data_IF_878027611863
#
_entry.id   IF_878027611863
#
_cell.length_a   1.000
_cell.length_b   1.000
_cell.length_c   1.000
_cell.angle_alpha   90.00
_cell.angle_beta   90.00
_cell.angle_gamma   90.00
#
_symmetry.space_group_name_H-M   'P 1'
#
loop_
_entity.id
_entity.type
_entity.pdbx_description
1 polymer ?
#
# COMPACT_ATOMS: atom_id res chain seq x y z
N UNK A 1 4.86 -35.08 -7.79
CA UNK A 1 4.51 -33.63 -6.86
C UNK A 1 3.36 -33.52 -7.20
N UNK A 2 2.22 -33.41 -6.53
CA UNK A 2 0.69 -32.97 -6.91
C UNK A 2 1.72 -31.50 -6.90
N UNK A 3 1.23 -30.61 -7.87
CA UNK A 3 1.02 -29.19 -7.95
C UNK A 3 -0.15 -28.67 -7.34
N UNK A 4 0.09 -28.37 -5.97
CA UNK A 4 -0.90 -27.80 -5.49
C UNK A 4 -1.82 -26.80 -5.60
N UNK A 5 -2.67 -26.33 -6.73
CA UNK A 5 -3.34 -25.03 -7.19
C UNK A 5 -3.22 -24.63 -6.14
N UNK A 6 -2.49 -22.76 -6.27
CA UNK A 6 -2.62 -21.98 -5.22
C UNK A 6 -3.49 -20.79 -5.50
N UNK A 7 -4.44 -20.90 -3.94
CA UNK A 7 -5.95 -20.44 -3.79
C UNK A 7 -5.34 -18.99 -4.22
N UNK A 8 -6.28 -18.24 -4.29
CA UNK A 8 -6.28 -16.31 -4.87
C UNK A 8 -5.64 -16.20 -3.45
N UNK A 9 -6.09 -16.31 -2.25
CA UNK A 9 -5.68 -16.09 -0.80
C UNK A 9 -4.36 -16.29 -0.40
N UNK A 10 -3.62 -17.62 -1.19
CA UNK A 10 -2.17 -17.76 -1.11
C UNK A 10 -1.56 -16.77 -1.62
N UNK A 11 -1.95 -16.55 -3.10
CA UNK A 11 -1.26 -15.74 -4.04
C UNK A 11 -1.14 -14.18 -3.25
N UNK A 12 -2.40 -13.64 -2.67
CA UNK A 12 -2.46 -12.59 -2.07
C UNK A 12 -2.01 -12.31 -1.20
N UNK A 13 -1.46 -13.15 -0.23
CA UNK A 13 -0.66 -13.29 0.68
C UNK A 13 0.89 -13.20 0.59
N UNK A 14 0.88 -13.99 -0.29
CA UNK A 14 2.39 -13.66 -0.76
C UNK A 14 2.64 -12.56 -1.80
N UNK A 15 1.79 -11.77 -2.19
CA UNK A 15 1.64 -10.41 -3.24
C UNK A 15 1.78 -9.78 -1.86
N UNK A 16 1.29 -9.44 -1.38
CA UNK A 16 1.32 -8.73 -0.05
C UNK A 16 2.53 -8.48 0.94
N UNK A 17 3.34 -10.00 0.96
CA UNK A 17 4.52 -10.17 1.88
C UNK A 17 5.45 -9.48 0.86
N UNK A 18 5.56 -9.91 -0.46
CA UNK A 18 6.42 -9.61 -1.47
C UNK A 18 6.97 -7.98 -1.66
N UNK A 19 5.46 -7.42 -1.24
CA UNK A 19 5.63 -6.37 -1.81
C UNK A 19 6.12 -5.41 -0.40
N UNK A 20 5.88 -5.93 0.74
CA UNK A 20 6.54 -5.68 2.35
C UNK A 20 8.01 -5.21 1.88
N UNK A 21 8.11 -6.78 1.89
CA UNK A 21 10.19 -6.94 1.64
C UNK A 21 10.79 -5.77 0.95
N UNK A 22 10.07 -5.22 -0.08
CA UNK A 22 10.51 -4.82 -1.42
C UNK A 22 10.35 -3.26 -0.83
N UNK A 23 9.63 -3.20 -0.23
CA UNK A 23 9.56 -1.99 0.45
C UNK A 23 10.00 -1.55 2.05
N UNK A 24 10.33 -2.23 2.72
CA UNK A 24 11.43 -2.23 3.58
C UNK A 24 12.94 -2.05 2.99
N UNK A 25 13.17 -2.83 2.09
CA UNK A 25 14.88 -3.11 1.21
C UNK A 25 14.73 -1.66 0.69
N UNK A 26 14.05 -0.97 0.40
CA UNK A 26 13.93 0.28 -0.18
C UNK A 26 14.33 1.66 1.20
N UNK A 27 13.58 1.13 1.79
CA UNK A 27 13.17 2.38 3.15
C UNK A 27 14.52 2.34 3.71
N UNK A 28 14.99 1.08 3.68
CA UNK A 28 16.57 0.38 4.43
C UNK A 28 17.73 1.08 3.78
N UNK A 29 17.66 0.79 2.21
CA UNK A 29 18.53 1.81 1.14
C UNK A 29 18.19 3.29 1.69
N UNK A 30 17.19 4.01 1.32
CA UNK A 30 17.75 5.46 2.18
C UNK A 30 17.67 5.80 3.74
N UNK A 31 17.28 4.94 4.09
CA UNK A 31 18.53 5.42 5.15
C UNK A 31 19.59 4.96 5.84
N UNK A 32 19.95 4.04 4.50
CA UNK A 32 22.14 4.63 4.91
C UNK A 32 21.65 5.44 3.90
N UNK A 33 21.38 5.92 2.89
CA UNK A 33 22.08 6.84 2.39
C UNK A 33 21.67 8.37 2.74
N UNK A 34 20.54 8.61 3.47
CA UNK A 34 20.45 9.33 4.39
C UNK A 34 21.61 9.78 5.75
N UNK A 35 21.98 8.11 6.09
CA UNK A 35 23.00 8.54 6.99
C UNK A 35 24.46 8.35 6.07
N UNK A 36 24.55 8.41 5.09
CA UNK A 36 26.27 8.71 4.55
C UNK A 36 26.36 10.12 3.95
N UNK A 37 25.12 10.48 3.70
CA UNK A 37 25.07 12.18 2.87
C UNK A 37 23.26 12.32 3.46
N UNK A 38 23.12 13.36 4.04
CA UNK A 38 21.90 13.76 4.71
C UNK A 38 21.54 15.16 3.44
N UNK A 39 22.54 15.95 2.96
CA UNK A 39 21.98 17.18 1.89
C UNK A 39 22.01 16.59 0.72
N UNK A 40 22.26 15.04 0.39
CA UNK A 40 22.35 14.23 -1.21
C UNK A 40 21.11 13.93 -0.86
N UNK A 41 20.40 13.03 0.08
CA UNK A 41 19.84 12.41 0.40
C UNK A 41 18.17 13.29 0.12
N UNK A 42 18.41 14.60 1.70
CA UNK A 42 17.25 15.55 1.19
C UNK A 42 16.92 16.05 -0.24
N UNK A 43 18.10 16.14 -0.73
CA UNK A 43 17.57 16.85 -2.31
C UNK A 43 17.05 15.67 -3.49
N UNK A 44 17.32 14.56 -3.04
CA UNK A 44 17.39 13.38 -4.27
C UNK A 44 16.54 12.39 -3.88
N UNK A 45 15.99 12.10 -2.41
CA UNK A 45 15.38 11.15 -1.95
C UNK A 45 14.84 11.12 -1.19
N UNK A 46 14.17 12.41 -0.33
CA UNK A 46 13.58 12.33 0.62
C UNK A 46 11.66 12.23 0.19
N UNK A 47 11.47 12.44 -0.98
CA UNK A 47 10.40 12.49 -1.81
C UNK A 47 10.20 10.47 -1.43
N UNK A 48 10.59 10.31 -2.73
CA UNK A 48 11.05 8.60 -2.30
C UNK A 48 10.58 7.43 -1.10
N UNK A 49 11.31 8.36 -0.11
CA UNK A 49 11.48 7.99 1.40
C UNK A 49 10.14 7.76 1.76
N UNK A 50 9.74 8.97 1.80
CA UNK A 50 7.92 9.32 2.43
C UNK A 50 7.23 8.90 1.46
N UNK A 51 6.95 8.58 0.14
CA UNK A 51 6.23 7.59 -0.34
C UNK A 51 6.39 6.20 -0.19
N UNK A 52 7.51 5.79 -0.07
CA UNK A 52 7.72 4.02 0.06
C UNK A 52 7.27 3.95 1.70
N UNK A 53 7.70 4.97 2.94
CA UNK A 53 7.33 4.54 4.53
C UNK A 53 5.24 4.95 4.43
N UNK A 54 5.08 5.65 3.81
CA UNK A 54 3.15 6.14 3.80
C UNK A 54 3.14 4.71 2.86
N UNK A 55 3.20 3.98 2.39
CA UNK A 55 2.79 2.59 1.10
C UNK A 55 3.52 1.53 2.39
N UNK A 56 3.87 1.57 2.85
CA UNK A 56 4.55 0.60 3.84
C UNK A 56 3.92 0.36 5.21
N UNK A 57 3.29 1.82 5.61
CA UNK A 57 2.34 1.54 6.65
C UNK A 57 1.00 1.02 6.68
N UNK A 58 0.69 1.71 5.31
CA UNK A 58 -0.63 0.62 4.54
C UNK A 58 -0.80 -0.79 4.24
N UNK A 59 0.23 -1.48 3.91
CA UNK A 59 0.60 -2.38 3.62
C UNK A 59 1.12 -3.70 5.08
N UNK A 60 1.31 -3.02 5.91
CA UNK A 60 1.91 -3.43 6.98
C UNK A 60 0.48 -3.77 8.18
N UNK A 61 -0.23 -2.42 7.82
CA UNK A 61 -1.84 -2.54 8.63
C UNK A 61 -2.54 -3.56 7.77
N UNK A 62 -2.55 -4.04 6.61
CA UNK A 62 -3.28 -5.11 5.53
C UNK A 62 -2.84 -6.10 5.90
N UNK A 63 -1.02 -6.31 6.19
CA UNK A 63 -1.06 -7.96 6.38
C UNK A 63 -1.80 -8.48 8.03
N UNK A 64 -1.37 -7.42 8.66
CA UNK A 64 -1.87 -7.37 9.91
C UNK A 64 -3.25 -8.05 9.96
N UNK A 65 -4.34 -7.71 9.31
CA UNK A 65 -5.78 -8.36 8.75
C UNK A 65 -5.12 -9.84 8.18
N UNK A 66 -4.44 -9.09 7.21
CA UNK A 66 -4.64 -10.93 6.21
C UNK A 66 -3.82 -11.97 7.44
N UNK A 67 -3.23 -11.96 8.51
CA UNK A 67 -2.89 -12.98 9.35
C UNK A 67 -3.55 -13.78 10.54
N UNK A 68 -4.67 -12.39 11.04
CA UNK A 68 -5.06 -13.18 11.92
C UNK A 68 -6.62 -12.53 11.87
N UNK A 69 -7.12 -11.71 10.73
CA UNK A 69 -8.64 -11.64 10.10
C UNK A 69 -9.36 -12.63 9.83
N UNK A 70 -10.46 -12.99 9.43
CA UNK A 70 -10.75 -13.87 8.57
C UNK A 70 -11.04 -13.39 6.86
N UNK A 71 -11.18 -14.12 5.83
CA UNK A 71 -11.42 -13.98 4.51
C UNK A 71 -12.58 -12.84 4.39
N UNK A 72 -13.43 -12.47 5.34
CA UNK A 72 -14.88 -11.30 5.15
C UNK A 72 -13.37 -10.55 5.95
N UNK A 73 -13.14 -10.52 6.80
CA UNK A 73 -12.38 -9.24 7.48
C UNK A 73 -11.89 -8.68 6.66
N UNK A 74 -10.66 -9.46 5.82
CA UNK A 74 -10.06 -8.29 4.83
C UNK A 74 -10.32 -7.89 3.54
N UNK A 75 -11.66 -8.49 3.13
CA UNK A 75 -12.44 -8.33 2.26
C UNK A 75 -13.44 -6.67 2.52
N UNK A 76 -13.66 -6.42 3.97
CA UNK A 76 -13.97 -5.47 4.34
C UNK A 76 -13.19 -4.31 4.62
N UNK A 77 -11.87 -5.09 5.61
CA UNK A 77 -11.19 -4.10 5.24
C UNK A 77 -10.84 -3.18 3.74
N UNK A 78 -10.22 -4.00 2.79
CA UNK A 78 -9.98 -3.75 1.59
C UNK A 78 -10.82 -2.29 1.30
N UNK A 79 -11.90 -2.87 1.47
CA UNK A 79 -13.56 -2.56 0.94
C UNK A 79 -13.31 -0.62 1.39
N UNK A 80 -13.49 -0.83 2.85
CA UNK A 80 -13.51 0.27 3.98
C UNK A 80 -12.29 0.88 3.35
N UNK A 81 -11.40 0.61 2.85
CA UNK A 81 -9.61 1.08 2.49
C UNK A 81 -9.94 1.91 1.15
N UNK A 82 -10.36 1.34 0.43
CA UNK A 82 -10.48 1.53 -1.12
C UNK A 82 -11.55 3.03 -1.07
N UNK A 83 -13.24 3.23 -0.26
CA UNK A 83 -13.93 4.04 -0.58
C UNK A 83 -13.60 5.23 0.29
N UNK A 84 -12.78 4.96 1.73
CA UNK A 84 -12.21 6.27 2.40
C UNK A 84 -11.35 6.63 1.76
N UNK A 85 -9.87 5.95 0.99
CA UNK A 85 -9.26 6.60 -0.20
C UNK A 85 -9.89 7.52 -1.11
N UNK A 86 -11.28 7.01 -1.54
CA UNK A 86 -11.93 7.63 -2.96
C UNK A 86 -12.40 8.84 -2.28
N UNK A 87 -12.86 8.61 -1.26
CA UNK A 87 -13.95 9.66 -0.70
C UNK A 87 -12.28 10.95 -0.26
N UNK A 88 -11.69 10.84 -0.56
CA UNK A 88 -10.64 11.53 0.92
C UNK A 88 -9.77 12.62 -0.86
N UNK A 89 -10.27 11.40 -1.64
CA UNK A 89 -9.44 11.87 -3.16
C UNK A 89 -10.66 13.05 -4.03
N UNK A 90 -11.87 12.46 -3.66
CA UNK A 90 -13.00 13.16 -4.37
C UNK A 90 -13.39 14.48 -3.72
N UNK A 91 -13.76 14.40 -2.39
CA UNK A 91 -14.11 15.21 -1.40
C UNK A 91 -12.82 16.11 -0.63
N UNK A 92 -11.69 15.46 -0.93
CA UNK A 92 -10.47 16.36 -0.42
C UNK A 92 -9.95 17.72 -0.67
N UNK A 93 -9.54 18.28 -0.23
CA UNK A 93 -8.25 19.14 -0.81
C UNK A 93 -7.23 18.85 -1.16
N UNK A 94 -7.31 19.43 -2.70
CA UNK A 94 -5.77 19.07 -3.37
C UNK A 94 -5.02 19.39 -2.96
N UNK A 95 -5.01 20.77 -2.22
CA UNK A 95 -4.33 21.79 -1.86
C UNK A 95 -4.03 22.09 -0.50
N UNK A 96 -3.30 21.57 0.50
CA UNK A 96 -2.98 22.05 1.87
C UNK A 96 -3.51 23.25 2.29
N UNK A 97 -2.79 24.46 1.49
CA UNK A 97 -2.82 25.71 1.78
C UNK A 97 -1.75 25.67 3.16
N UNK A 98 -1.21 25.29 3.64
CA UNK A 98 0.22 25.48 4.66
C UNK A 98 0.65 26.70 4.17
N UNK A 99 0.92 27.10 5.34
CA UNK A 99 2.75 28.68 5.36
C UNK A 99 3.96 27.25 5.22
N UNK A 100 3.90 26.45 5.33
CA UNK A 100 5.11 25.47 5.14
C UNK A 100 4.93 24.69 3.74
N UNK A 101 6.11 25.21 3.03
CA UNK A 101 6.10 24.56 1.78
C UNK A 101 6.44 22.61 1.93
N UNK A 102 7.13 22.45 2.92
CA UNK A 102 7.41 21.24 2.52
C UNK A 102 6.24 20.64 3.06
N UNK A 103 5.00 20.90 4.03
CA UNK A 103 3.78 20.08 4.65
C UNK A 103 3.03 20.51 3.60
N UNK A 104 2.86 21.35 2.24
CA UNK A 104 2.33 21.32 1.34
C UNK A 104 2.94 20.26 0.37
N UNK A 105 4.13 20.10 -0.11
CA UNK A 105 4.78 19.14 -0.90
C UNK A 105 4.26 17.89 -0.03
N UNK A 106 4.33 17.47 0.90
CA UNK A 106 3.71 15.80 1.59
C UNK A 106 2.47 15.43 1.70
N UNK A 107 2.01 17.23 1.16
CA UNK A 107 0.03 16.65 1.22
C UNK A 107 0.02 16.21 -0.39
N UNK A 108 0.66 16.88 -1.38
CA UNK A 108 0.48 16.29 -2.73
C UNK A 108 0.93 15.04 -2.71
N UNK A 109 2.43 14.41 -1.88
CA UNK A 109 2.77 12.91 -2.03
C UNK A 109 1.69 11.94 -1.21
N UNK A 110 1.40 12.54 -0.64
CA UNK A 110 0.06 11.56 -0.02
C UNK A 110 -0.52 11.28 -0.72
N UNK A 111 -1.49 12.34 -1.48
CA UNK A 111 -2.79 12.01 -2.44
C UNK A 111 -2.05 11.01 -3.51
N UNK A 112 -0.65 11.04 -3.71
CA UNK A 112 -0.13 10.32 -5.17
C UNK A 112 0.03 8.49 -4.84
N UNK A 113 0.59 8.49 -3.34
CA UNK A 113 0.35 7.81 -2.69
C UNK A 113 -1.14 6.33 -2.44
N UNK A 114 -1.81 7.67 -2.09
CA UNK A 114 -3.26 7.37 -1.67
C UNK A 114 -3.93 7.19 -2.92
N UNK A 115 -3.70 7.24 -4.40
CA UNK A 115 -4.33 6.58 -5.49
C UNK A 115 -3.74 5.40 -6.13
N UNK A 116 -1.98 5.65 -5.56
CA UNK A 116 -1.84 3.98 -6.06
C UNK A 116 -1.98 3.01 -4.84
N UNK A 117 -2.12 3.45 -3.74
CA UNK A 117 -2.88 2.53 -2.89
C UNK A 117 -4.11 1.55 -3.16
N UNK A 118 -4.63 2.92 -3.00
CA UNK A 118 -6.70 2.46 -3.88
C UNK A 118 -6.47 1.71 -4.87
N UNK A 119 -5.42 1.66 -6.28
CA UNK A 119 -5.72 1.04 -7.08
C UNK A 119 -4.96 -0.26 -6.66
N UNK A 120 -4.41 -0.30 -6.04
CA UNK A 120 -3.67 -1.74 -5.49
C UNK A 120 -4.78 -2.68 -4.90
N UNK A 121 -5.17 -1.75 -4.32
CA UNK A 121 -6.51 -2.64 -3.26
C UNK A 121 -7.01 -2.88 -3.81
N UNK A 122 -7.68 -2.66 -4.58
CA UNK A 122 -8.75 -2.78 -5.79
C UNK A 122 -8.81 -3.84 -7.10
N UNK A 123 -7.52 -4.20 -7.03
CA UNK A 123 -6.43 -5.26 -7.61
C UNK A 123 -6.59 -6.59 -6.85
N UNK A 124 -5.90 -6.28 -6.18
CA UNK A 124 -5.90 -7.75 -5.19
C UNK A 124 -7.05 -8.13 -4.71
N UNK A 125 -8.43 -7.21 -4.61
CA UNK A 125 -9.42 -7.26 -3.96
C UNK A 125 -10.54 -7.95 -5.05
N UNK A 126 -10.23 -7.35 -6.66
CA UNK A 126 -10.55 -8.30 -7.54
C UNK A 126 -10.64 -9.99 -7.88
N UNK A 127 -8.87 -9.78 -7.77
CA UNK A 127 -8.24 -11.09 -7.58
C UNK A 127 -9.58 -12.16 -6.71
N UNK A 128 -9.33 -11.92 -5.32
CA UNK A 128 -10.48 -12.81 -4.31
C UNK A 128 -11.77 -13.25 -4.86
N UNK A 129 -12.05 -11.77 -5.27
CA UNK A 129 -13.36 -11.93 -5.60
C UNK A 129 -13.77 -12.99 -6.89
N UNK A 130 -13.14 -12.71 -7.87
CA UNK A 130 -13.08 -13.54 -9.04
C UNK A 130 -12.75 -15.32 -8.65
N UNK A 131 -11.17 -15.41 -8.03
CA UNK A 131 -11.02 -16.64 -7.45
C UNK A 131 -12.09 -17.18 -6.76
N UNK A 132 -12.98 -16.62 -5.32
CA UNK A 132 -13.76 -17.14 -4.70
C UNK A 132 -15.41 -17.86 -5.77
N UNK A 133 -15.38 -17.31 -6.84
CA UNK A 133 -16.53 -17.97 -7.90
C UNK A 133 -16.18 -18.69 -8.66
N UNK A 134 -14.61 -18.89 -8.96
CA UNK A 134 -14.24 -20.16 -9.10
C UNK A 134 -14.39 -21.01 -8.22
N UNK A 135 -13.92 -21.13 -7.04
CA UNK A 135 -13.72 -22.52 -6.14
C UNK A 135 -14.99 -22.87 -5.58
N UNK A 136 -16.50 -21.80 -5.43
CA UNK A 136 -17.56 -21.98 -5.50
C UNK A 136 -18.26 -22.85 -6.53
N UNK A 137 -17.73 -23.31 -7.96
CA UNK A 137 -18.59 -23.48 -8.82
C UNK A 137 -18.36 -25.52 -8.79
N UNK A 138 -17.51 -26.21 -8.23
CA UNK A 138 -16.78 -27.38 -7.76
C UNK A 138 -17.80 -27.85 -6.83
#
# INVERSE_FOLDING_TARGET
>A
MENKKMSCWDFVFSSVKTHIDDLVRQADKYTKDMNEDFEHFFCWYAEDMYKTQRELSCYRALKVVLSAGSHDDVKLYMESKINSLTDSLLTGSIRKNSTSAASNLAHTLELEVNQKIREKFTILLGIIEKGEKVEGQQ
#
